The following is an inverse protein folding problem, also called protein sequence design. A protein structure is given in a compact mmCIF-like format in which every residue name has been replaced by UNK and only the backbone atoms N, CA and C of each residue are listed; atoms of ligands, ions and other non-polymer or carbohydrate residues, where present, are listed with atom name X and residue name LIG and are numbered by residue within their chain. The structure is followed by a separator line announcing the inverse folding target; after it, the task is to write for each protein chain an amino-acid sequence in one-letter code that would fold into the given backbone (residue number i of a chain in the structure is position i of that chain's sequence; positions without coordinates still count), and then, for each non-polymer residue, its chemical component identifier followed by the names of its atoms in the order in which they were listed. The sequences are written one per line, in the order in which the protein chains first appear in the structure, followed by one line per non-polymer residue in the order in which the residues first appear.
data_IF_285193680867
#
_entry.id   IF_285193680867
#
_cell.length_a   1.000
_cell.length_b   1.000
_cell.length_c   1.000
_cell.angle_alpha   90.00
_cell.angle_beta   90.00
_cell.angle_gamma   90.00
#
_symmetry.space_group_name_H-M   'P 1'
#
loop_
_entity.id
_entity.type
_entity.pdbx_description
1 polymer ?
#
# COMPACT_ATOMS: atom_id res chain seq x y z
N UNK A 1 34.24 39.11 -7.23
CA UNK A 1 32.94 38.01 -7.58
C UNK A 1 32.95 36.91 -6.59
N UNK A 2 31.73 36.64 -6.08
CA UNK A 2 31.90 35.79 -4.85
C UNK A 2 30.95 34.23 -5.92
N UNK A 3 31.71 33.82 -5.27
CA UNK A 3 31.12 32.71 -6.16
C UNK A 3 30.93 31.53 -5.01
N UNK A 4 29.14 31.76 -4.95
CA UNK A 4 27.96 31.32 -4.53
C UNK A 4 28.27 29.67 -4.28
N UNK A 5 28.80 29.25 -3.29
CA UNK A 5 28.92 27.27 -3.50
C UNK A 5 27.02 27.15 -2.92
N UNK A 6 26.11 26.48 -3.48
CA UNK A 6 25.49 25.97 -3.48
C UNK A 6 25.69 24.91 -2.82
N UNK A 7 25.57 24.65 -1.76
CA UNK A 7 25.36 22.96 -1.04
C UNK A 7 23.80 22.30 -1.41
N UNK A 8 23.79 21.24 -2.20
CA UNK A 8 22.86 20.80 -2.36
C UNK A 8 22.96 19.67 -1.54
N UNK A 9 22.17 20.42 -0.28
CA UNK A 9 21.45 19.10 0.72
C UNK A 9 21.35 17.81 -0.31
N UNK A 10 21.61 16.43 -0.05
CA UNK A 10 21.53 15.29 0.04
C UNK A 10 19.72 15.13 -0.09
N UNK A 11 19.19 14.99 -1.04
CA UNK A 11 17.63 14.80 -1.15
C UNK A 11 17.95 12.97 -0.57
N UNK A 12 17.79 12.85 0.89
CA UNK A 12 17.57 11.80 1.30
C UNK A 12 15.87 11.24 1.53
N UNK A 13 15.60 10.33 0.45
CA UNK A 13 13.92 9.99 0.44
C UNK A 13 14.08 9.07 1.90
N UNK A 14 14.01 9.69 3.05
CA UNK A 14 13.46 9.24 4.45
C UNK A 14 11.87 8.47 4.17
N UNK A 15 11.92 7.26 5.18
CA UNK A 15 10.48 6.25 5.26
C UNK A 15 10.13 7.14 6.12
N UNK A 16 10.62 7.84 7.13
CA UNK A 16 9.92 8.49 8.05
C UNK A 16 10.31 10.00 8.39
N UNK A 17 9.68 11.17 8.39
CA UNK A 17 10.54 12.58 9.01
C UNK A 17 10.31 12.72 10.10
N UNK A 18 11.51 12.30 10.71
CA UNK A 18 11.85 12.50 12.14
C UNK A 18 12.66 13.91 12.66
N UNK A 19 12.89 14.82 11.51
CA UNK A 19 13.40 16.49 11.83
C UNK A 19 12.43 17.04 12.49
N UNK A 20 11.09 16.54 12.70
CA UNK A 20 10.46 17.33 13.77
C UNK A 20 9.00 16.32 13.95
N UNK A 21 9.56 15.50 14.60
CA UNK A 21 8.26 14.48 15.08
C UNK A 21 7.15 15.11 15.58
N UNK A 22 5.72 14.70 15.01
CA UNK A 22 4.60 15.38 16.12
C UNK A 22 4.57 14.11 17.21
N UNK A 23 3.95 14.53 18.08
CA UNK A 23 3.97 13.04 19.30
C UNK A 23 3.51 11.91 18.95
N UNK A 24 2.64 12.31 17.74
CA UNK A 24 2.40 10.19 17.30
C UNK A 24 3.24 9.55 17.07
N UNK A 25 4.68 10.36 16.39
CA UNK A 25 5.86 9.67 16.13
C UNK A 25 6.53 9.68 16.54
N UNK A 26 6.95 10.21 18.01
CA UNK A 26 8.06 10.01 18.90
C UNK A 26 8.40 8.72 19.18
N UNK A 27 7.70 7.75 19.52
CA UNK A 27 8.50 6.55 20.01
C UNK A 27 8.94 5.74 18.79
N UNK A 28 8.25 6.00 17.14
CA UNK A 28 9.25 5.43 16.12
C UNK A 28 10.56 6.37 16.02
N UNK A 29 10.12 7.66 16.27
CA UNK A 29 11.66 8.14 15.80
C UNK A 29 12.52 8.40 16.96
N UNK A 30 12.15 7.63 18.12
CA UNK A 30 13.60 7.21 19.38
C UNK A 30 14.45 6.12 18.80
N UNK A 31 15.87 6.20 19.63
CA UNK A 31 16.68 5.66 19.36
C UNK A 31 16.70 4.30 19.08
N UNK A 32 15.58 3.64 19.65
CA UNK A 32 14.75 2.28 19.89
C UNK A 32 14.25 1.50 18.81
N UNK A 33 14.24 2.36 18.26
CA UNK A 33 13.52 2.05 16.12
C UNK A 33 14.71 2.75 14.96
N UNK A 34 16.54 3.30 15.42
CA UNK A 34 17.08 3.96 14.58
C UNK A 34 17.07 2.49 13.39
N UNK A 35 17.28 1.18 14.25
CA UNK A 35 18.02 0.14 12.76
C UNK A 35 16.46 0.08 12.04
N UNK A 36 15.74 -0.14 12.54
CA UNK A 36 14.41 -0.44 11.66
C UNK A 36 13.81 0.74 11.09
N UNK A 37 14.22 1.95 10.94
CA UNK A 37 13.99 2.95 10.36
C UNK A 37 15.32 3.12 9.32
N UNK A 38 16.37 3.12 9.66
CA UNK A 38 17.61 2.94 8.49
C UNK A 38 17.38 1.63 7.39
N UNK A 39 16.42 0.36 8.32
CA UNK A 39 15.68 -0.56 7.26
C UNK A 39 15.14 -0.43 5.87
N UNK A 40 14.10 0.38 6.76
CA UNK A 40 12.96 1.01 5.96
C UNK A 40 13.31 2.16 4.97
N UNK A 41 14.22 2.92 5.35
CA UNK A 41 14.66 3.97 4.29
C UNK A 41 15.12 3.37 3.15
N UNK A 42 16.07 2.25 3.67
CA UNK A 42 17.31 1.67 2.34
C UNK A 42 15.89 1.42 1.69
N UNK A 43 14.75 0.61 1.95
CA UNK A 43 13.71 -0.57 1.06
C UNK A 43 12.91 1.02 0.24
N UNK A 44 12.75 1.68 1.23
CA UNK A 44 12.23 2.97 0.31
C UNK A 44 12.75 3.60 -0.86
N UNK A 45 13.97 3.85 -0.59
CA UNK A 45 14.43 4.48 -1.64
C UNK A 45 15.42 3.21 -2.61
N UNK A 46 15.33 1.99 -2.19
CA UNK A 46 15.55 1.18 -3.03
C UNK A 46 14.07 0.82 -4.55
N UNK A 47 13.02 0.73 -3.38
CA UNK A 47 12.19 0.52 -4.28
C UNK A 47 11.66 1.93 -5.57
N UNK A 48 12.00 2.62 -5.13
CA UNK A 48 11.56 4.13 -5.88
C UNK A 48 13.20 3.68 -7.04
N UNK A 49 13.84 2.76 -6.93
CA UNK A 49 15.09 3.50 -7.87
C UNK A 49 14.94 1.89 -8.80
N UNK A 50 14.55 1.01 -8.59
CA UNK A 50 14.74 -0.45 -8.94
C UNK A 50 13.37 -0.78 -9.70
N UNK A 51 11.74 -0.43 -9.15
CA UNK A 51 10.70 -0.67 -9.78
C UNK A 51 10.21 -0.52 -10.81
N UNK A 52 9.47 -0.86 -11.45
CA UNK A 52 8.83 -0.89 -12.65
C UNK A 52 7.41 -0.45 -12.29
N UNK A 53 7.18 -0.77 -11.54
CA UNK A 53 5.95 0.35 -10.72
C UNK A 53 5.51 1.49 -11.10
N UNK A 54 4.46 2.34 -10.76
CA UNK A 54 4.60 3.98 -11.00
C UNK A 54 5.51 4.03 -10.13
N UNK A 55 5.99 5.22 -9.68
CA UNK A 55 6.51 5.89 -8.72
C UNK A 55 5.46 6.62 -7.72
N UNK A 56 4.70 6.94 -8.46
CA UNK A 56 3.60 7.22 -7.15
C UNK A 56 2.90 6.52 -6.39
N UNK A 57 2.86 5.37 -6.81
CA UNK A 57 1.83 4.59 -5.97
C UNK A 57 3.03 4.24 -4.54
N UNK A 58 4.32 3.94 -4.96
CA UNK A 58 4.98 3.93 -3.75
C UNK A 58 4.87 5.10 -2.99
N UNK A 59 5.11 6.06 -3.22
CA UNK A 59 4.86 7.32 -2.38
C UNK A 59 3.32 7.69 -1.82
N UNK A 60 2.28 7.33 -2.54
CA UNK A 60 1.15 7.16 -1.75
C UNK A 60 0.82 6.11 -1.25
N UNK A 61 1.20 4.79 -0.97
CA UNK A 61 1.44 3.65 -0.20
C UNK A 61 2.18 4.29 1.05
N UNK A 62 2.97 4.96 0.83
CA UNK A 62 3.92 5.30 2.36
C UNK A 62 2.84 5.98 2.90
N UNK A 63 2.28 7.68 2.22
CA UNK A 63 1.89 8.34 3.02
C UNK A 63 0.39 7.37 4.12
N UNK A 64 -0.17 6.60 3.23
CA UNK A 64 -1.36 5.83 3.63
C UNK A 64 -0.99 5.30 4.95
N UNK A 65 0.39 4.26 4.54
CA UNK A 65 1.31 3.35 5.91
C UNK A 65 1.88 4.72 6.97
N UNK A 66 2.06 5.66 6.50
CA UNK A 66 2.18 6.80 8.11
C UNK A 66 1.09 7.10 8.97
N UNK A 67 0.21 7.31 8.11
CA UNK A 67 -1.18 7.92 8.56
C UNK A 67 -1.51 6.33 9.51
N UNK A 68 -1.73 4.89 9.15
CA UNK A 68 -1.96 3.82 10.21
C UNK A 68 -0.62 4.12 11.26
N UNK A 69 0.72 4.10 11.20
CA UNK A 69 1.39 4.27 12.17
C UNK A 69 1.21 5.61 13.10
N UNK A 70 1.14 6.36 12.64
CA UNK A 70 0.47 7.61 13.68
C UNK A 70 -0.63 7.07 14.54
N UNK A 71 -1.77 5.61 14.21
CA UNK A 71 -2.63 5.66 15.08
C UNK A 71 -2.49 4.58 15.81
N UNK A 72 -0.57 4.20 15.94
CA UNK A 72 -0.27 2.92 17.12
C UNK A 72 0.17 3.51 18.08
N UNK A 73 -1.02 2.85 18.90
CA UNK A 73 -0.71 3.57 20.93
C UNK A 73 0.10 2.49 21.34
N UNK A 74 0.86 1.65 21.05
CA UNK A 74 1.80 0.62 21.75
C UNK A 74 2.96 -0.01 20.67
N UNK A 75 4.40 -0.19 21.33
CA UNK A 75 5.27 -0.70 20.48
C UNK A 75 5.15 -1.70 19.84
N UNK A 76 4.38 -2.74 20.16
CA UNK A 76 4.21 -3.86 19.09
C UNK A 76 3.01 -3.89 17.91
N UNK A 77 2.19 -2.55 18.40
CA UNK A 77 1.79 -1.87 17.30
C UNK A 77 2.78 -1.19 16.22
N UNK A 78 3.77 -0.04 16.70
CA UNK A 78 4.68 -0.13 15.84
C UNK A 78 5.59 -1.16 15.34
N UNK A 79 6.04 -2.12 15.66
CA UNK A 79 6.77 -2.86 15.24
C UNK A 79 6.12 -3.57 14.04
N UNK A 80 5.09 -3.98 14.16
CA UNK A 80 4.36 -4.55 12.71
C UNK A 80 4.12 -3.80 12.07
N UNK A 81 3.23 -2.62 12.09
CA UNK A 81 3.21 -1.70 10.92
C UNK A 81 4.65 -1.48 10.51
N UNK A 82 5.85 -1.21 10.80
CA UNK A 82 7.20 -1.33 10.40
C UNK A 82 7.40 -2.97 9.31
N UNK A 83 7.18 -3.91 10.04
CA UNK A 83 6.85 -5.16 9.24
C UNK A 83 6.32 -5.17 7.78
N UNK A 84 5.26 -4.96 7.82
CA UNK A 84 3.89 -4.79 7.00
C UNK A 84 4.64 -3.70 5.96
N UNK A 85 5.24 -2.83 6.53
CA UNK A 85 5.69 -1.78 5.35
C UNK A 85 7.02 -2.39 4.72
N UNK A 86 8.12 -3.00 5.39
CA UNK A 86 8.79 -3.71 4.64
C UNK A 86 8.54 -4.73 3.48
N UNK A 87 7.23 -5.29 4.15
CA UNK A 87 6.92 -6.57 3.33
C UNK A 87 6.48 -5.82 1.74
N UNK A 88 5.38 -4.42 2.31
CA UNK A 88 4.55 -4.15 0.71
C UNK A 88 6.58 -3.44 0.25
N UNK A 89 7.30 -2.58 0.37
CA UNK A 89 8.41 -2.44 0.18
C UNK A 89 8.72 -3.52 -1.14
N UNK A 90 9.50 -4.56 -0.05
CA UNK A 90 9.80 -5.82 -0.83
C UNK A 90 9.51 -6.56 -2.09
N UNK A 91 8.17 -6.09 -2.10
CA UNK A 91 7.44 -6.63 -3.42
C UNK A 91 7.53 -5.50 -4.64
N UNK A 92 8.28 -4.63 -4.46
CA UNK A 92 8.28 -3.91 -5.10
C UNK A 92 9.88 -3.70 -5.56
N UNK A 93 10.72 -4.20 -4.75
CA UNK A 93 12.14 -4.79 -5.02
C UNK A 93 12.28 -5.54 -5.88
N UNK A 94 11.34 -6.75 -6.08
CA UNK A 94 11.85 -8.17 -5.45
C UNK A 94 10.99 -8.74 -7.05
N UNK A 95 10.00 -7.95 -7.08
CA UNK A 95 8.67 -8.46 -8.34
C UNK A 95 9.02 -7.64 -9.36
N UNK A 96 8.59 -8.18 -10.80
CA UNK A 96 8.06 -7.59 -11.79
C UNK A 96 7.02 -6.96 -11.14
N UNK A 97 6.83 -5.79 -11.31
CA UNK A 97 5.18 -4.69 -11.86
C UNK A 97 4.86 -4.87 -12.78
N UNK A 98 5.69 -4.40 -14.06
CA UNK A 98 5.06 -4.06 -15.73
C UNK A 98 3.70 -4.57 -16.39
N UNK A 99 3.56 -5.74 -15.64
CA UNK A 99 2.18 -6.01 -16.01
C UNK A 99 0.91 -6.17 -14.87
N UNK A 100 1.40 -5.38 -13.65
CA UNK A 100 0.30 -4.96 -12.67
C UNK A 100 0.03 -3.60 -13.08
N UNK A 101 -1.12 -3.54 -12.72
CA UNK A 101 -2.10 -2.37 -12.47
C UNK A 101 -2.37 -2.28 -11.05
N UNK A 102 -1.93 -1.30 -10.44
CA UNK A 102 -2.22 -0.76 -9.17
C UNK A 102 -2.96 0.18 -8.33
N UNK A 103 -4.59 0.05 -7.94
CA UNK A 103 -5.39 0.88 -7.20
C UNK A 103 -5.32 0.72 -5.97
N UNK A 104 -5.80 2.06 -5.90
CA UNK A 104 -6.15 2.80 -4.26
C UNK A 104 -7.32 2.96 -4.13
N UNK A 105 -7.77 2.66 -2.70
CA UNK A 105 -9.05 2.65 -2.63
C UNK A 105 -9.52 4.26 -2.27
N UNK A 106 -10.66 4.84 -2.81
CA UNK A 106 -10.82 6.50 -2.59
C UNK A 106 -11.90 6.43 -2.07
N UNK A 107 -12.41 7.59 -1.41
CA UNK A 107 -13.76 7.89 -0.64
C UNK A 107 -13.79 9.75 -0.87
N UNK A 108 -14.77 10.08 -1.28
CA UNK A 108 -14.85 11.50 -1.68
C UNK A 108 -13.73 12.78 -1.55
N UNK A 109 -12.81 11.69 -2.93
CA UNK A 109 -11.41 12.56 -3.17
C UNK A 109 -10.20 12.42 -2.55
N UNK A 110 -10.16 11.57 -0.97
CA UNK A 110 -8.85 10.94 -0.37
C UNK A 110 -8.96 9.88 -0.59
N UNK A 111 -7.77 9.36 0.17
CA UNK A 111 -7.89 7.61 0.30
C UNK A 111 -8.86 7.60 1.59
N UNK A 112 -9.58 6.05 1.12
CA UNK A 112 -10.62 5.88 2.04
C UNK A 112 -10.03 5.43 3.36
N UNK A 113 -11.31 5.86 4.30
CA UNK A 113 -10.78 5.79 5.44
C UNK A 113 -10.28 3.90 5.75
N UNK A 114 -11.24 3.58 5.71
CA UNK A 114 -10.87 1.50 4.93
C UNK A 114 -9.70 1.76 4.16
N UNK A 115 -8.51 1.83 4.14
CA UNK A 115 -7.48 1.85 2.93
C UNK A 115 -6.89 0.53 2.54
N UNK A 116 -7.37 0.15 1.24
CA UNK A 116 -7.21 -1.26 0.33
C UNK A 116 -6.21 -0.71 -0.82
N UNK A 117 -4.97 -1.59 -0.75
CA UNK A 117 -4.70 -1.69 -2.23
C UNK A 117 -5.15 -2.87 -2.97
N UNK A 118 -5.15 -2.87 -4.21
CA UNK A 118 -5.18 -3.75 -4.80
C UNK A 118 -4.88 -3.74 -5.90
N UNK A 119 -4.16 -5.18 -6.57
CA UNK A 119 -3.73 -5.43 -7.77
C UNK A 119 -4.35 -6.55 -8.88
N UNK A 120 -4.26 -5.91 -9.70
CA UNK A 120 -4.56 -6.77 -11.22
C UNK A 120 -3.42 -6.77 -12.29
N UNK A 121 -3.20 -8.05 -11.83
CA UNK A 121 -2.04 -8.67 -12.39
C UNK A 121 -2.02 -9.90 -13.61
N UNK A 122 -1.58 -9.51 -14.97
CA UNK A 122 -1.54 -9.96 -16.16
C UNK A 122 -0.74 -11.43 -16.20
N UNK A 123 -0.70 -12.62 -15.66
CA UNK A 123 0.48 -13.75 -15.27
C UNK A 123 0.10 -14.23 -16.33
N UNK A 124 -0.67 -14.10 -17.58
CA UNK A 124 -0.57 -15.18 -19.35
C UNK A 124 -1.50 -13.86 -20.06
N UNK A 125 -1.63 -14.25 -21.35
CA UNK A 125 -2.41 -14.06 -22.12
C UNK A 125 -3.91 -14.32 -21.37
N UNK A 126 -4.45 -15.66 -21.04
CA UNK A 126 -5.24 -15.98 -20.76
C UNK A 126 -5.49 -15.88 -19.08
N UNK A 127 -5.04 -15.71 -18.44
CA UNK A 127 -4.67 -15.65 -16.78
C UNK A 127 -4.31 -14.39 -16.46
N UNK A 128 -5.25 -13.86 -15.40
CA UNK A 128 -5.13 -12.65 -14.76
C UNK A 128 -5.17 -13.14 -13.01
N UNK A 129 -4.31 -12.42 -12.40
CA UNK A 129 -4.66 -12.67 -10.93
C UNK A 129 -4.97 -11.34 -9.90
N UNK A 130 -5.61 -11.45 -9.27
CA UNK A 130 -6.15 -10.30 -8.69
C UNK A 130 -6.01 -10.62 -6.98
N UNK A 131 -5.29 -9.49 -6.56
CA UNK A 131 -4.34 -9.54 -4.86
C UNK A 131 -4.98 -7.81 -4.72
N UNK A 132 -5.44 -8.32 -3.70
CA UNK A 132 -5.72 -7.09 -2.17
C UNK A 132 -5.28 -6.87 -0.80
N UNK A 133 -4.80 -6.04 -0.45
CA UNK A 133 -4.91 -6.06 1.15
C UNK A 133 -5.77 -4.94 1.76
N UNK A 134 -6.89 -4.80 2.37
CA UNK A 134 -7.58 -3.99 3.47
C UNK A 134 -6.81 -4.00 4.74
N UNK A 135 -6.16 -2.76 5.05
CA UNK A 135 -5.75 -2.52 6.40
C UNK A 135 -6.59 -2.22 7.68
N UNK A 136 -7.07 -2.95 8.77
CA UNK A 136 -7.68 -2.83 9.83
C UNK A 136 -6.59 -1.62 10.72
N UNK A 137 -7.73 -1.61 11.90
CA UNK A 137 -7.34 -0.41 12.71
C UNK A 137 -5.77 -1.11 13.36
N UNK A 138 -4.86 -0.28 13.62
CA UNK A 138 -3.64 -0.80 13.72
C UNK A 138 -3.35 -1.38 15.19
N UNK A 139 -4.42 -0.62 16.07
CA UNK A 139 -4.36 -1.16 17.45
C UNK A 139 -5.16 -2.32 17.59
N UNK A 140 -5.87 -3.13 17.21
CA UNK A 140 -6.57 -4.09 17.27
C UNK A 140 -5.85 -5.83 17.03
N UNK A 141 -5.79 -6.17 18.42
CA UNK A 141 -5.09 -7.48 19.26
C UNK A 141 -5.62 -8.72 18.61
N UNK A 142 -6.99 -8.38 18.70
CA UNK A 142 -7.56 -10.08 18.29
C UNK A 142 -7.67 -10.84 16.84
N UNK A 143 -6.99 -9.40 15.41
CA UNK A 143 -6.86 -10.08 13.85
C UNK A 143 -6.08 -9.64 13.96
N UNK A 144 -5.46 -9.82 12.60
CA UNK A 144 -4.31 -9.56 11.72
C UNK A 144 -4.33 -8.39 11.42
N UNK A 145 -3.46 -7.66 11.26
CA UNK A 145 -3.97 -6.05 10.60
C UNK A 145 -4.21 -5.76 9.62
N UNK A 146 -3.89 -6.86 8.77
CA UNK A 146 -4.57 -6.73 7.21
C UNK A 146 -5.54 -7.75 7.02
N UNK A 147 -6.06 -7.75 5.86
CA UNK A 147 -7.29 -9.17 5.38
C UNK A 147 -6.45 -9.02 3.89
N UNK A 148 -6.40 -10.43 3.63
CA UNK A 148 -6.18 -10.59 2.33
C UNK A 148 -6.99 -11.04 1.16
N UNK A 149 -7.26 -10.63 0.04
CA UNK A 149 -8.28 -10.71 -1.19
C UNK A 149 -7.13 -11.83 -2.06
N UNK A 150 -7.87 -12.52 -2.45
CA UNK A 150 -6.99 -13.29 -4.37
C UNK A 150 -8.41 -13.75 -4.70
N UNK A 151 -7.95 -13.60 -5.89
CA UNK A 151 -8.94 -14.24 -6.88
C UNK A 151 -7.82 -14.48 -8.56
N UNK A 152 -8.70 -15.69 -8.85
CA UNK A 152 -8.11 -16.06 -10.53
C UNK A 152 -8.74 -15.86 -11.28
N UNK A 153 -9.03 -15.21 -12.23
CA UNK A 153 -10.04 -15.01 -13.46
C UNK A 153 -9.16 -15.12 -15.12
N UNK A 154 -10.00 -15.03 -15.63
CA UNK A 154 -9.91 -14.86 -17.38
C UNK A 154 -9.88 -12.85 -17.94
N UNK A 155 -9.40 -13.22 -18.72
CA UNK A 155 -9.70 -11.30 -19.26
C UNK A 155 -11.13 -11.39 -19.58
N UNK A 156 -11.84 -12.37 -20.40
CA UNK A 156 -13.32 -12.00 -20.77
C UNK A 156 -14.21 -12.15 -19.28
N UNK A 157 -13.60 -12.67 -17.74
CA UNK A 157 -14.61 -13.07 -16.77
C UNK A 157 -14.02 -12.02 -15.56
N UNK A 158 -13.17 -11.06 -15.63
CA UNK A 158 -12.50 -10.10 -14.91
C UNK A 158 -13.66 -9.25 -14.37
N UNK A 159 -15.25 -9.36 -14.79
CA UNK A 159 -15.79 -7.97 -14.32
C UNK A 159 -17.03 -8.59 -13.69
N UNK A 160 -16.38 -10.92 -13.34
CA UNK A 160 -17.22 -11.53 -11.79
C UNK A 160 -16.40 -12.18 -11.47
N UNK A 161 -15.88 -11.32 -10.46
CA UNK A 161 -14.80 -12.34 -9.51
C UNK A 161 -15.40 -12.99 -8.05
N UNK A 162 -14.65 -14.07 -7.70
CA UNK A 162 -14.96 -14.43 -6.34
C UNK A 162 -13.19 -14.50 -6.04
N UNK A 163 -13.63 -13.85 -4.56
CA UNK A 163 -12.46 -14.13 -3.77
C UNK A 163 -12.08 -15.46 -2.86
N UNK A 164 -10.50 -15.69 -3.56
CA UNK A 164 -10.76 -16.99 -2.99
C UNK A 164 -10.40 -17.16 -1.07
N UNK A 165 -10.33 -16.51 -0.53
CA UNK A 165 -9.80 -16.26 0.52
C UNK A 165 -11.59 -16.77 1.62
N UNK A 166 -12.55 -15.75 1.11
CA UNK A 166 -13.82 -15.26 1.82
C UNK A 166 -15.34 -16.10 1.43
N UNK A 167 -15.05 -16.62 0.24
CA UNK A 167 -15.92 -16.91 -1.09
C UNK A 167 -17.02 -15.86 -1.33
N UNK A 168 -15.77 -14.59 -1.37
CA UNK A 168 -17.16 -13.41 -1.53
C UNK A 168 -17.01 -13.15 -3.05
N UNK A 169 -18.21 -12.81 -3.72
CA UNK A 169 -18.50 -12.51 -5.14
C UNK A 169 -18.61 -10.89 -5.04
N UNK A 170 -17.90 -10.50 -6.35
CA UNK A 170 -17.87 -9.17 -6.77
C UNK A 170 -17.84 -8.77 -7.94
N UNK A 171 -18.83 -7.75 -8.11
CA UNK A 171 -18.93 -7.26 -10.07
C UNK A 171 -17.72 -6.04 -9.71
N UNK A 172 -16.31 -6.47 -11.24
CA UNK A 172 -15.52 -5.34 -11.23
C UNK A 172 -15.80 -4.67 -12.41
N UNK A 173 -15.99 -3.59 -12.17
CA UNK A 173 -16.80 -2.57 -13.38
C UNK A 173 -14.93 -1.67 -13.65
N UNK A 174 -14.55 -1.43 -14.66
CA UNK A 174 -13.60 -1.01 -15.76
C UNK A 174 -13.56 0.14 -16.00
N UNK A 175 -13.26 1.23 -15.83
CA UNK A 175 -13.52 2.43 -16.48
C UNK A 175 -12.67 3.32 -16.53
N UNK A 176 -11.86 3.46 -17.85
CA UNK A 176 -10.28 4.08 -17.45
C UNK A 176 -9.13 4.04 -16.43
N UNK A 177 -9.24 5.24 -15.83
CA UNK A 177 -8.75 5.39 -14.69
C UNK A 177 -9.52 4.84 -13.23
N UNK A 178 -10.88 4.38 -13.47
CA UNK A 178 -11.58 4.04 -12.00
C UNK A 178 -11.77 3.12 -12.06
N UNK A 179 -11.47 1.95 -11.27
CA UNK A 179 -12.44 0.47 -10.96
C UNK A 179 -13.03 0.77 -9.98
N UNK A 180 -14.46 0.52 -10.53
CA UNK A 180 -15.94 0.29 -9.15
C UNK A 180 -15.64 -1.44 -9.15
N UNK A 181 -15.75 -1.49 -7.53
CA UNK A 181 -16.45 -2.76 -7.15
C UNK A 181 -17.25 -2.80 -6.04
N UNK A 182 -18.04 -4.05 -6.56
CA UNK A 182 -19.46 -3.92 -5.34
C UNK A 182 -19.76 -5.41 -5.14
N UNK A 183 -20.42 -4.93 -4.09
CA UNK A 183 -21.26 -6.46 -3.73
C UNK A 183 -22.37 -6.65 -3.41
N UNK A 184 -23.19 -7.75 -3.30
CA UNK A 184 -24.39 -7.19 -2.49
C UNK A 184 -24.67 -8.26 -1.45
N UNK A 185 -23.09 -9.22 -1.02
CA UNK A 185 -23.26 -10.25 -0.25
C UNK A 185 -22.27 -9.70 0.73
N UNK A 186 -23.60 -9.71 2.27
CA UNK A 186 -23.24 -9.55 3.43
C UNK A 186 -22.12 -9.56 4.25
N UNK A 187 -21.35 -9.26 4.66
CA UNK A 187 -20.26 -9.71 4.93
C UNK A 187 -18.86 -9.11 3.72
N UNK A 188 -19.43 -8.90 3.02
CA UNK A 188 -18.38 -9.04 2.03
C UNK A 188 -17.49 -7.29 1.35
N UNK A 189 -18.42 -6.73 1.83
CA UNK A 189 -18.44 -4.70 1.81
C UNK A 189 -16.69 -4.08 2.04
N UNK A 190 -16.32 -4.89 2.53
CA UNK A 190 -14.25 -4.59 2.73
C UNK A 190 -13.66 -4.02 1.33
N UNK A 191 -13.75 -4.65 0.39
CA UNK A 191 -13.22 -4.76 -0.51
C UNK A 191 -14.07 -4.15 -1.95
N UNK A 192 -15.59 -3.66 -1.16
CA UNK A 192 -16.58 -2.78 -2.37
C UNK A 192 -15.92 -1.47 -2.35
N UNK A 193 -16.21 -0.97 -3.01
CA UNK A 193 -15.45 0.66 -3.65
C UNK A 193 -15.27 1.43 -4.83
N UNK A 194 -14.94 2.35 -4.50
CA UNK A 194 -13.97 3.21 -5.79
C UNK A 194 -12.71 3.25 -5.70
N UNK A 195 -12.11 2.46 -6.54
CA UNK A 195 -10.35 2.55 -6.86
C UNK A 195 -9.84 3.02 -7.94
N UNK A 196 -8.55 4.08 -7.75
CA UNK A 196 -7.87 4.76 -8.47
C UNK A 196 -6.85 4.39 -9.29
N UNK A 197 -7.08 4.29 -10.22
CA UNK A 197 -5.29 3.53 -11.47
C UNK A 197 -4.40 4.14 -10.81
N UNK A 198 -3.00 3.32 -10.64
CA UNK A 198 -1.89 4.53 -10.88
C UNK A 198 -1.31 3.03 -12.22
N UNK A 199 -0.77 4.56 -12.95
CA UNK A 199 -0.14 3.99 -14.09
C UNK A 199 0.89 4.99 -14.45
#
# INVERSE_FOLDING_TARGET
LSIGFFLSSPIHAEAIDCSAPGHSLQKVCSASFSKQRDHLDNLYLTSLLVTDAPSRIIKDTQLMWVQRLKQCKSIDCIKQQIDLRADELNIFVSLNQSLTQHYLKFERGAFAQQQVHMKVHQLSKDRIKIEAVAYRNPNNRLDAQSIAFLAYTTPNQKTEVTDNEHDCKYQFNYSKAILSVKTVQKGCERFAGIYRLYD
#
